data_IF_959232577847
#
_entry.id   IF_959232577847
#
_cell.length_a   1.000
_cell.length_b   1.000
_cell.length_c   1.000
_cell.angle_alpha   90.00
_cell.angle_beta   90.00
_cell.angle_gamma   90.00
#
_symmetry.space_group_name_H-M   'P 1'
#
loop_
_entity.id
_entity.type
_entity.pdbx_description
1 polymer ?
#
# COMPACT_ATOMS: atom_id res chain seq x y z
N UNK A 1 4.10 -4.67 -20.60
CA UNK A 1 3.24 -5.57 -19.90
C UNK A 1 3.92 -5.39 -18.65
N UNK A 2 3.28 -4.86 -17.65
CA UNK A 2 3.76 -4.98 -16.74
C UNK A 2 2.61 -4.18 -15.02
N UNK A 3 3.52 -4.23 -14.15
CA UNK A 3 2.97 -4.05 -12.71
C UNK A 3 3.15 -3.00 -12.73
N UNK A 4 2.22 -1.71 -11.91
CA UNK A 4 2.50 -0.47 -11.58
C UNK A 4 2.43 -0.66 -10.15
N UNK A 5 3.81 -0.14 -9.22
CA UNK A 5 3.62 -0.17 -8.28
C UNK A 5 3.97 1.60 -7.62
N UNK A 6 3.67 1.67 -6.32
CA UNK A 6 3.33 3.04 -6.09
C UNK A 6 3.50 2.71 -4.67
N UNK A 7 4.53 3.62 -3.82
CA UNK A 7 4.70 3.80 -2.64
C UNK A 7 3.81 5.18 -2.14
N UNK A 8 3.46 5.42 -0.74
CA UNK A 8 2.82 6.44 -0.40
C UNK A 8 3.76 6.91 1.01
N UNK A 9 4.59 8.26 0.62
CA UNK A 9 4.95 8.84 1.71
C UNK A 9 4.54 10.01 2.77
N UNK A 10 5.09 9.59 3.78
CA UNK A 10 4.40 10.29 4.90
C UNK A 10 5.28 11.50 5.27
N UNK A 11 4.67 12.95 4.62
CA UNK A 11 6.02 14.01 4.85
C UNK A 11 5.03 15.02 5.77
N UNK A 12 5.89 14.65 6.69
CA UNK A 12 5.39 15.76 8.28
C UNK A 12 6.50 15.74 9.81
N UNK A 13 6.81 17.45 9.59
CA UNK A 13 7.29 17.35 10.58
C UNK A 13 6.80 17.93 11.87
N UNK A 14 6.27 16.99 12.57
CA UNK A 14 5.33 16.73 13.71
C UNK A 14 3.83 17.16 13.82
N UNK A 15 3.15 16.43 14.65
CA UNK A 15 2.14 16.58 15.19
C UNK A 15 1.00 16.33 14.38
N UNK A 16 0.62 16.97 12.95
CA UNK A 16 -0.40 16.01 12.01
C UNK A 16 0.43 15.54 10.81
N UNK A 17 0.19 13.85 10.62
CA UNK A 17 0.48 13.27 9.57
C UNK A 17 0.31 13.61 8.22
N UNK A 18 0.27 14.27 7.60
CA UNK A 18 -0.19 14.20 5.52
C UNK A 18 0.48 13.35 5.04
N UNK A 19 -0.40 12.48 4.42
CA UNK A 19 0.40 11.78 2.75
C UNK A 19 -0.13 13.22 1.76
N UNK A 20 1.52 12.89 1.43
CA UNK A 20 1.57 14.13 0.36
C UNK A 20 2.27 13.49 -1.19
N UNK A 21 2.89 12.59 -1.07
CA UNK A 21 4.05 11.82 -2.24
C UNK A 21 3.47 10.47 -2.41
N UNK A 22 2.55 10.41 -3.73
CA UNK A 22 2.73 9.22 -4.67
C UNK A 22 3.70 9.06 -5.71
N UNK A 23 4.72 7.88 -5.72
CA UNK A 23 6.05 7.95 -6.36
C UNK A 23 5.27 6.64 -7.26
N UNK A 24 4.21 7.00 -7.97
CA UNK A 24 3.59 5.51 -9.04
C UNK A 24 5.22 5.01 -10.32
N UNK A 25 5.31 3.41 -10.18
CA UNK A 25 6.70 3.06 -11.21
C UNK A 25 6.27 2.07 -11.78
N UNK A 26 6.14 2.19 -12.80
CA UNK A 26 5.82 0.91 -13.76
C UNK A 26 6.70 0.05 -13.84
N UNK A 27 6.87 -1.25 -13.80
CA UNK A 27 7.47 -2.48 -13.57
C UNK A 27 7.47 -3.11 -15.15
N UNK A 28 8.49 -3.37 -15.59
CA UNK A 28 8.05 -4.46 -16.70
C UNK A 28 8.77 -5.66 -16.34
N UNK A 29 8.86 -6.75 -16.98
CA UNK A 29 9.30 -7.99 -16.72
C UNK A 29 11.03 -7.62 -16.60
N UNK A 30 11.36 -8.23 -15.52
CA UNK A 30 12.67 -8.26 -14.93
C UNK A 30 13.21 -6.64 -13.86
N UNK A 31 12.23 -5.54 -14.00
CA UNK A 31 12.41 -4.63 -13.26
C UNK A 31 12.18 -5.61 -11.33
N UNK A 32 12.91 -4.34 -9.98
CA UNK A 32 12.84 -4.80 -9.05
C UNK A 32 12.85 -3.36 -8.48
N UNK A 33 11.53 -3.78 -7.13
CA UNK A 33 11.71 -2.35 -6.53
C UNK A 33 11.42 -2.87 -5.25
N UNK A 34 12.08 -1.94 -4.05
CA UNK A 34 12.13 -1.58 -2.66
C UNK A 34 11.42 -0.84 -2.30
N UNK A 35 10.46 -1.40 -1.38
CA UNK A 35 9.65 -0.37 -0.60
C UNK A 35 10.71 -0.44 1.13
N UNK A 36 10.27 0.49 1.52
CA UNK A 36 10.55 0.65 3.23
C UNK A 36 9.62 0.06 4.05
N UNK A 37 10.00 -0.75 5.14
CA UNK A 37 9.16 -0.61 5.98
C UNK A 37 8.59 0.27 6.71
N UNK A 38 7.07 -0.59 7.20
CA UNK A 38 5.78 0.70 7.59
C UNK A 38 5.29 1.28 6.48
N UNK A 39 5.72 1.66 5.48
CA UNK A 39 4.98 2.49 4.56
C UNK A 39 3.99 2.09 3.67
N UNK A 40 2.75 2.71 3.67
CA UNK A 40 2.14 2.07 2.54
C UNK A 40 2.45 1.79 1.41
N UNK A 41 1.71 1.25 0.27
CA UNK A 41 2.65 0.56 -1.53
C UNK A 41 1.18 0.01 -1.27
N UNK A 42 1.32 -0.41 -2.93
CA UNK A 42 0.10 -1.43 -3.66
C UNK A 42 0.76 -1.29 -4.98
N UNK A 43 0.52 -2.45 -5.22
CA UNK A 43 0.29 -2.84 -7.16
C UNK A 43 -0.83 -2.94 -7.62
N UNK A 44 -0.68 -2.49 -8.63
CA UNK A 44 -1.88 -2.68 -9.97
C UNK A 44 -1.62 -3.27 -11.36
N UNK A 45 -2.35 -3.78 -11.39
CA UNK A 45 -2.23 -4.43 -12.88
C UNK A 45 -2.87 -3.55 -13.76
N UNK A 46 -2.27 -2.73 -14.74
CA UNK A 46 -3.06 -1.84 -15.91
C UNK A 46 -3.78 -2.42 -17.22
N UNK A 47 -3.23 -3.76 -17.30
CA UNK A 47 -3.61 -4.39 -18.17
C UNK A 47 -4.86 -5.31 -17.88
N UNK A 48 -6.08 -5.23 -18.36
CA UNK A 48 -7.21 -5.92 -18.23
C UNK A 48 -7.41 -6.88 -18.88
N UNK A 49 -6.39 -7.33 -19.94
CA UNK A 49 -6.85 -8.65 -20.28
C UNK A 49 -5.33 -9.27 -20.26
N UNK A 50 -4.52 -9.05 -19.83
CA UNK A 50 -3.27 -9.78 -19.33
C UNK A 50 -3.48 -10.08 -17.71
N UNK A 51 -3.05 -11.43 -16.96
CA UNK A 51 -2.53 -11.47 -15.79
C UNK A 51 -0.95 -10.53 -15.93
N UNK A 52 -0.41 -10.60 -14.60
CA UNK A 52 0.88 -9.83 -14.68
C UNK A 52 1.00 -11.02 -12.88
N UNK A 53 2.30 -11.10 -12.90
CA UNK A 53 2.83 -11.72 -11.65
C UNK A 53 4.24 -10.89 -11.01
N UNK A 54 4.39 -10.95 -9.64
CA UNK A 54 4.78 -9.98 -8.83
C UNK A 54 5.84 -11.31 -7.88
N UNK A 55 6.60 -11.61 -7.26
CA UNK A 55 7.43 -12.13 -6.42
C UNK A 55 8.58 -11.10 -5.83
N UNK A 56 7.59 -11.31 -3.88
CA UNK A 56 8.26 -10.86 -3.20
C UNK A 56 9.09 -11.36 -2.44
N UNK A 57 9.84 -10.76 -1.69
CA UNK A 57 10.94 -11.19 -0.50
C UNK A 57 10.54 -10.18 0.57
N UNK A 58 10.48 -11.07 1.63
CA UNK A 58 10.68 -9.79 2.77
C UNK A 58 11.96 -10.50 4.25
N UNK A 59 12.72 -9.96 4.79
CA UNK A 59 13.52 -9.56 5.50
C UNK A 59 13.38 -9.60 6.63
N UNK A 60 11.77 -10.41 7.34
CA UNK A 60 11.50 -11.04 8.58
C UNK A 60 10.82 -11.90 8.31
N UNK A 61 10.78 -13.39 9.18
CA UNK A 61 10.15 -14.89 9.33
C UNK A 61 8.65 -14.29 9.58
N UNK A 62 8.63 -13.16 10.28
CA UNK A 62 7.34 -12.75 10.74
C UNK A 62 6.47 -11.26 10.24
N UNK A 63 6.82 -11.06 9.09
CA UNK A 63 6.63 -9.64 8.78
C UNK A 63 5.38 -9.25 8.46
N UNK A 64 4.52 -9.80 8.58
CA UNK A 64 3.05 -9.04 9.07
C UNK A 64 2.40 -8.63 7.99
N UNK A 65 1.00 -8.29 7.57
CA UNK A 65 0.64 -7.84 6.76
C UNK A 65 -1.36 -6.66 7.14
N UNK A 66 -1.21 -4.98 7.37
CA UNK A 66 -1.81 -4.74 7.45
C UNK A 66 -2.72 -4.05 6.15
N UNK A 67 -3.62 -4.58 5.40
CA UNK A 67 -4.33 -4.51 4.49
C UNK A 67 -5.61 -3.01 5.28
N UNK A 68 -5.02 -1.88 4.60
CA UNK A 68 -5.36 -0.71 5.07
C UNK A 68 -7.13 -0.72 5.07
N UNK A 69 -7.67 -0.54 3.77
CA UNK A 69 -9.15 -1.15 3.33
C UNK A 69 -9.60 -1.83 4.55
N UNK A 70 -9.17 -3.00 4.86
CA UNK A 70 -9.61 -4.22 5.76
C UNK A 70 -9.49 -3.89 7.24
N UNK A 71 -8.56 -3.15 7.08
CA UNK A 71 -8.49 -2.65 8.98
C UNK A 71 -9.04 -1.53 9.00
N UNK A 72 -9.43 -0.97 8.01
CA UNK A 72 -10.79 0.17 8.27
C UNK A 72 -12.08 -0.04 8.25
N UNK A 73 -12.36 -0.87 7.08
CA UNK A 73 -13.90 -0.85 6.99
C UNK A 73 -14.73 -2.42 7.09
N UNK A 74 -13.76 -3.41 7.56
CA UNK A 74 -14.23 -4.45 7.72
C UNK A 74 -13.08 -5.40 8.70
N UNK A 75 -13.08 -4.52 9.71
CA UNK A 75 -12.27 -5.23 11.21
C UNK A 75 -13.34 -5.82 11.92
N UNK A 76 -12.21 -6.80 12.74
CA UNK A 76 -12.93 -7.78 14.04
C UNK A 76 -12.36 -6.94 15.38
N UNK A 77 -13.08 -6.43 15.92
CA UNK A 77 -14.66 -5.94 16.05
C UNK A 77 -14.41 -4.70 15.03
N UNK A 78 -15.68 -4.68 14.62
CA UNK A 78 -15.78 -3.10 13.55
C UNK A 78 -15.67 -1.92 14.26
N UNK A 79 -14.79 -0.76 13.40
CA UNK A 79 -14.58 0.57 13.78
C UNK A 79 -16.11 1.22 13.94
N UNK A 80 -16.58 1.99 15.27
CA UNK A 80 -17.70 2.59 15.24
C UNK A 80 -18.18 3.68 14.28
N UNK A 81 -19.15 3.70 13.50
CA UNK A 81 -19.65 4.66 12.32
C UNK A 81 -19.06 5.82 12.80
N UNK A 82 -19.63 6.88 13.93
CA UNK A 82 -19.07 7.40 14.00
C UNK A 82 -18.14 8.01 14.01
N UNK A 83 -16.75 7.12 14.36
CA UNK A 83 -15.61 7.26 13.86
C UNK A 83 -15.10 7.40 13.06
N UNK A 84 -15.80 6.60 12.01
CA UNK A 84 -15.25 6.61 10.59
C UNK A 84 -16.00 8.08 9.63
N UNK A 85 -16.68 8.85 10.02
CA UNK A 85 -18.01 9.62 9.72
C UNK A 85 -16.71 10.69 10.45
N UNK A 86 -16.08 10.73 11.43
CA UNK A 86 -15.44 11.64 11.47
C UNK A 86 -14.12 11.80 10.75
N UNK A 87 -13.67 10.82 10.00
CA UNK A 87 -12.15 10.40 9.84
C UNK A 87 -11.94 10.72 8.25
N UNK A 88 -13.13 10.43 7.57
CA UNK A 88 -13.29 10.56 6.05
C UNK A 88 -14.41 11.70 5.82
#
# INVERSE_FOLDING_TARGET
MGITMARVDIAGNGLVRRIRTLEPRRLEPGDSFVFPRGLIHFLYNTDSRKPALTISGLSSQNPGAQIASRAAFVSGPPIPDVVLEKAF
#
